data_IF_505175824464
#
_entry.id   IF_505175824464
#
_cell.length_a   1.000
_cell.length_b   1.000
_cell.length_c   1.000
_cell.angle_alpha   90.00
_cell.angle_beta   90.00
_cell.angle_gamma   90.00
#
_symmetry.space_group_name_H-M   'P 1'
#
loop_
_entity.id
_entity.type
_entity.pdbx_description
1 polymer ?
#
# COMPACT_ATOMS: atom_id res chain seq x y z
N UNK A 1 -11.27 18.48 -46.39
CA UNK A 1 -12.42 18.29 -45.94
C UNK A 1 -11.29 17.30 -45.10
N UNK A 2 -10.95 17.12 -44.27
CA UNK A 2 -9.96 16.26 -43.08
C UNK A 2 -9.72 17.17 -41.81
N UNK A 3 -9.70 18.62 -41.96
CA UNK A 3 -8.95 19.17 -40.78
C UNK A 3 -10.47 19.51 -39.56
N UNK A 4 -11.54 19.52 -40.19
CA UNK A 4 -12.50 19.97 -39.12
C UNK A 4 -13.04 19.14 -38.33
N UNK A 5 -12.74 17.03 -39.06
CA UNK A 5 -13.29 16.33 -38.16
C UNK A 5 -12.43 16.08 -36.75
N UNK A 6 -11.05 16.26 -37.25
CA UNK A 6 -9.70 16.58 -35.94
C UNK A 6 -10.20 17.17 -35.09
N UNK A 7 -10.68 18.57 -34.87
CA UNK A 7 -10.89 19.26 -34.12
C UNK A 7 -12.38 19.18 -33.13
N UNK A 8 -13.36 18.89 -33.93
CA UNK A 8 -14.02 18.12 -33.35
C UNK A 8 -13.76 17.04 -31.86
N UNK A 9 -13.23 15.97 -32.47
CA UNK A 9 -12.85 14.84 -31.66
C UNK A 9 -12.07 15.47 -30.83
N UNK A 10 -11.13 16.08 -30.69
CA UNK A 10 -10.28 17.21 -29.62
C UNK A 10 -10.78 17.96 -28.59
N UNK A 11 -11.41 18.11 -28.92
CA UNK A 11 -12.68 18.85 -27.93
C UNK A 11 -13.36 18.27 -27.21
N UNK A 12 -14.20 17.25 -27.81
CA UNK A 12 -15.15 16.08 -26.95
C UNK A 12 -14.37 15.37 -25.77
N UNK A 13 -13.30 14.87 -26.01
CA UNK A 13 -12.02 14.61 -25.40
C UNK A 13 -11.86 15.36 -23.97
N UNK A 14 -11.53 16.73 -24.09
CA UNK A 14 -11.09 17.34 -23.52
C UNK A 14 -12.54 17.90 -23.04
N UNK A 15 -13.95 18.25 -23.09
CA UNK A 15 -14.53 18.13 -22.59
C UNK A 15 -15.37 16.89 -21.44
N UNK A 16 -14.74 15.82 -22.20
CA UNK A 16 -14.83 14.76 -20.97
C UNK A 16 -14.22 14.52 -19.74
N UNK A 17 -12.74 14.82 -20.12
CA UNK A 17 -11.62 14.97 -19.14
C UNK A 17 -11.90 16.16 -17.81
N UNK A 18 -12.61 17.07 -18.42
CA UNK A 18 -13.05 18.44 -17.60
C UNK A 18 -13.93 18.12 -16.82
N UNK A 19 -15.30 17.00 -17.00
CA UNK A 19 -15.89 16.40 -16.13
C UNK A 19 -15.66 15.59 -15.51
N UNK A 20 -14.74 14.72 -15.59
CA UNK A 20 -14.28 13.87 -14.89
C UNK A 20 -13.16 14.12 -14.12
N UNK A 21 -12.64 15.48 -14.06
CA UNK A 21 -11.96 16.09 -12.89
C UNK A 21 -12.90 16.96 -11.61
N UNK A 22 -14.29 16.83 -12.43
CA UNK A 22 -15.34 17.88 -11.54
C UNK A 22 -16.07 16.73 -11.25
N UNK A 23 -16.12 15.64 -11.13
CA UNK A 23 -17.07 14.49 -10.60
C UNK A 23 -15.96 13.66 -9.56
N UNK A 24 -14.58 14.04 -9.27
CA UNK A 24 -13.58 13.36 -8.09
C UNK A 24 -13.20 14.85 -7.12
N UNK A 25 -13.64 15.64 -7.34
CA UNK A 25 -14.13 16.63 -6.23
C UNK A 25 -14.88 16.99 -5.15
N UNK A 26 -14.85 17.22 -4.47
CA UNK A 26 -15.90 17.40 -3.74
C UNK A 26 -15.88 18.66 -3.51
N UNK A 27 -16.96 19.13 -3.88
CA UNK A 27 -17.57 20.74 -3.50
C UNK A 27 -17.17 21.40 -2.19
N UNK A 28 -16.15 21.72 -1.72
CA UNK A 28 -16.18 22.46 -0.18
C UNK A 28 -17.36 23.46 0.46
N UNK A 29 -18.42 23.23 0.85
CA UNK A 29 -19.77 23.82 1.06
C UNK A 29 -19.08 23.93 2.37
N UNK A 30 -18.49 25.21 3.29
CA UNK A 30 -17.97 25.46 3.98
C UNK A 30 -19.38 26.07 5.22
N UNK A 31 -20.02 25.11 5.33
CA UNK A 31 -20.92 25.13 6.54
C UNK A 31 -20.42 25.69 7.67
N UNK A 32 -20.37 26.86 7.82
CA UNK A 32 -20.06 27.55 9.36
C UNK A 32 -20.84 26.58 10.55
N UNK A 33 -19.77 26.27 11.34
CA UNK A 33 -19.85 25.69 13.14
C UNK A 33 -19.97 26.95 13.44
N UNK A 34 -21.33 27.20 13.94
CA UNK A 34 -21.19 28.04 15.38
C UNK A 34 -20.91 27.20 16.62
N UNK A 35 -20.13 28.18 17.25
CA UNK A 35 -19.45 27.37 18.80
C UNK A 35 -20.53 27.32 19.72
N UNK A 36 -21.04 26.25 19.99
CA UNK A 36 -21.91 26.24 20.95
C UNK A 36 -21.03 25.85 22.29
N UNK A 37 -21.10 26.85 23.61
CA UNK A 37 -20.65 27.13 24.67
C UNK A 37 -21.21 25.61 25.29
N UNK A 38 -20.20 25.21 25.85
CA UNK A 38 -20.55 23.72 26.91
C UNK A 38 -20.15 24.09 28.16
N UNK A 39 -20.61 24.73 29.03
CA UNK A 39 -20.43 25.06 30.52
C UNK A 39 -20.15 23.76 31.36
N UNK A 40 -19.14 24.38 31.83
CA UNK A 40 -18.50 23.33 32.89
C UNK A 40 -19.49 23.28 34.15
N UNK A 41 -19.44 22.05 34.57
CA UNK A 41 -19.77 21.73 36.06
C UNK A 41 -19.36 19.94 36.27
N UNK A 42 -18.44 19.83 37.61
CA UNK A 42 -18.21 18.53 37.90
C UNK A 42 -19.16 17.90 38.70
N UNK A 43 -19.19 16.78 38.20
CA UNK A 43 -19.33 15.34 39.29
C UNK A 43 -18.88 14.58 39.66
N UNK A 44 -18.35 14.11 40.67
CA UNK A 44 -17.96 13.17 41.10
C UNK A 44 -18.29 11.68 41.14
N UNK A 45 -17.32 10.45 41.26
CA UNK A 45 -16.78 9.12 41.27
C UNK A 45 -17.75 8.69 42.41
N UNK A 46 -18.28 7.49 42.09
CA UNK A 46 -18.25 6.36 43.27
C UNK A 46 -17.28 5.03 42.95
N UNK A 47 -16.63 4.59 43.46
CA UNK A 47 -16.08 3.63 43.46
C UNK A 47 -16.25 2.19 43.63
N UNK A 48 -15.72 1.02 42.95
CA UNK A 48 -16.05 -0.30 43.64
C UNK A 48 -16.77 -1.00 42.23
N UNK A 49 -16.32 -2.28 41.75
CA UNK A 49 -16.67 -3.29 41.84
C UNK A 49 -15.38 -4.61 41.17
N UNK A 50 -15.19 -5.38 41.47
CA UNK A 50 -13.82 -6.18 41.60
C UNK A 50 -14.17 -7.30 39.89
N UNK A 51 -12.74 -7.67 39.38
CA UNK A 51 -12.93 -8.51 38.41
C UNK A 51 -11.17 -8.39 37.98
N UNK A 52 -10.78 -9.41 37.61
CA UNK A 52 -9.43 -9.75 37.88
C UNK A 52 -8.05 -9.48 37.40
N UNK A 53 -7.12 -9.23 37.62
CA UNK A 53 -5.37 -9.57 37.30
C UNK A 53 -5.48 -10.66 36.23
N UNK A 54 -5.43 -10.40 35.06
CA UNK A 54 -4.77 -11.53 34.06
C UNK A 54 -3.40 -10.49 34.21
N UNK A 55 -2.22 -11.41 34.23
CA UNK A 55 -1.11 -11.43 34.46
C UNK A 55 -0.83 -10.90 33.05
N UNK A 56 -0.35 -9.26 33.01
CA UNK A 56 0.70 -8.70 31.92
C UNK A 56 2.31 -10.03 31.81
N UNK A 57 1.70 -11.00 31.58
CA UNK A 57 2.71 -11.30 30.55
C UNK A 57 2.93 -10.85 29.41
N UNK A 58 4.29 -10.01 29.64
CA UNK A 58 5.03 -9.37 28.69
C UNK A 58 5.66 -10.57 27.57
N UNK A 59 4.49 -10.07 26.45
CA UNK A 59 4.62 -10.66 25.38
C UNK A 59 6.19 -10.30 24.81
N UNK A 60 7.16 -10.68 24.78
CA UNK A 60 8.23 -9.98 23.57
C UNK A 60 7.68 -11.24 22.34
N UNK A 61 7.27 -9.58 21.79
CA UNK A 61 6.75 -9.26 20.10
C UNK A 61 8.19 -9.88 19.16
N UNK A 62 7.95 -11.13 19.17
CA UNK A 62 8.83 -11.22 18.21
C UNK A 62 8.30 -10.53 16.83
N UNK A 63 9.31 -10.90 15.40
CA UNK A 63 8.90 -10.31 14.45
C UNK A 63 7.34 -10.55 14.30
N UNK A 64 6.17 -9.28 14.52
CA UNK A 64 4.87 -9.49 13.90
C UNK A 64 4.64 -9.80 12.44
N UNK A 65 4.38 -10.63 11.79
CA UNK A 65 4.50 -11.22 10.47
C UNK A 65 3.09 -10.68 10.14
N UNK A 66 3.33 -10.02 8.60
CA UNK A 66 2.33 -9.25 8.30
C UNK A 66 0.92 -10.29 8.23
N UNK A 67 -0.13 -10.48 8.64
CA UNK A 67 -0.76 -11.26 8.31
C UNK A 67 -1.66 -11.76 7.16
N UNK A 68 -1.60 -10.10 6.49
CA UNK A 68 -2.02 -9.79 5.22
C UNK A 68 -1.42 -10.92 4.11
N UNK A 69 0.17 -10.87 4.08
CA UNK A 69 0.92 -11.90 3.09
C UNK A 69 0.63 -12.94 2.84
N UNK A 70 0.08 -13.71 4.18
CA UNK A 70 -0.09 -15.02 4.27
C UNK A 70 -1.66 -15.56 3.77
N UNK A 71 -2.37 -14.83 4.41
CA UNK A 71 -3.73 -14.32 4.40
C UNK A 71 -4.58 -15.63 3.03
N UNK A 72 -5.30 -16.90 3.59
CA UNK A 72 -6.12 -17.08 2.68
C UNK A 72 -7.10 -16.71 2.04
N UNK A 73 -7.82 -15.68 3.01
CA UNK A 73 -9.63 -15.01 3.06
C UNK A 73 -9.26 -13.53 3.78
N UNK A 74 -9.11 -12.74 2.34
CA UNK A 74 -8.35 -11.48 2.54
C UNK A 74 -10.43 -10.56 3.38
N UNK A 75 -11.19 -11.48 3.22
CA UNK A 75 -12.52 -11.00 3.46
C UNK A 75 -12.78 -11.00 5.40
N UNK A 76 -12.12 -12.21 5.56
CA UNK A 76 -11.84 -12.56 7.07
C UNK A 76 -10.83 -11.73 7.78
N UNK A 77 -9.88 -11.51 6.88
CA UNK A 77 -9.14 -10.06 7.76
C UNK A 77 -9.64 -8.72 7.77
N UNK A 78 -10.52 -8.62 6.39
CA UNK A 78 -11.02 -7.06 6.27
C UNK A 78 -12.24 -7.37 7.52
N UNK A 79 -13.16 -8.18 7.66
CA UNK A 79 -14.35 -7.96 8.74
C UNK A 79 -13.76 -8.14 10.08
N UNK A 80 -12.64 -8.91 10.27
CA UNK A 80 -12.18 -8.73 11.57
C UNK A 80 -11.42 -7.28 12.35
N UNK A 81 -11.39 -6.79 11.56
CA UNK A 81 -10.15 -5.40 11.67
C UNK A 81 -10.76 -4.10 10.97
N UNK A 82 -12.15 -4.07 10.17
CA UNK A 82 -12.81 -2.91 9.85
C UNK A 82 -13.19 -1.75 10.91
N UNK A 83 -13.89 -2.49 11.90
CA UNK A 83 -14.19 -1.68 12.75
C UNK A 83 -13.36 -1.01 14.12
N UNK A 84 -12.26 -1.50 14.06
CA UNK A 84 -11.14 -1.24 14.65
C UNK A 84 -10.80 0.41 14.75
N UNK A 85 -10.89 0.67 16.33
CA UNK A 85 -10.29 1.95 16.27
C UNK A 85 -8.83 2.20 16.12
N UNK A 86 -7.87 1.79 16.25
CA UNK A 86 -6.73 1.59 16.33
C UNK A 86 -5.91 1.83 15.07
N UNK A 87 -4.59 2.74 14.42
CA UNK A 87 -4.75 2.35 13.08
C UNK A 87 -4.18 1.07 12.25
N UNK A 88 -3.38 0.32 13.15
CA UNK A 88 -2.75 -1.09 12.56
C UNK A 88 -3.65 -1.41 12.12
N UNK A 89 -5.21 -1.98 12.69
CA UNK A 89 -6.31 -2.97 12.21
C UNK A 89 -6.64 -2.28 11.29
N UNK A 90 -6.92 -0.77 11.41
CA UNK A 90 -7.86 -0.24 10.13
C UNK A 90 -6.78 -0.18 8.95
N UNK A 91 -5.70 -0.11 9.14
CA UNK A 91 -4.74 -0.42 7.91
C UNK A 91 -4.71 -1.84 7.26
N UNK A 92 -4.68 -2.48 8.07
CA UNK A 92 -5.11 -4.30 7.71
C UNK A 92 -6.18 -4.33 7.06
N UNK A 93 -7.47 -3.57 7.38
CA UNK A 93 -8.94 -3.87 6.99
C UNK A 93 -8.77 -2.75 5.18
N UNK A 94 -7.94 -1.60 5.58
CA UNK A 94 -7.99 -1.09 4.28
C UNK A 94 -7.45 -1.97 3.16
N UNK A 95 -5.95 -2.45 3.58
CA UNK A 95 -5.01 -3.13 2.82
C UNK A 95 -5.98 -4.90 2.19
N UNK A 96 -6.23 -5.58 3.03
CA UNK A 96 -7.34 -6.35 2.18
C UNK A 96 -8.51 -6.16 1.67
N UNK A 97 -9.17 -5.05 1.72
CA UNK A 97 -9.77 -4.40 0.69
C UNK A 97 -9.28 -3.92 -0.53
N UNK A 98 -8.01 -2.84 -0.34
CA UNK A 98 -7.41 -2.39 -1.61
C UNK A 98 -7.15 -3.33 -2.20
N UNK A 99 -6.39 -4.53 -2.21
CA UNK A 99 -6.02 -5.78 -2.57
C UNK A 99 -7.32 -6.35 -3.93
N UNK A 100 -8.31 -6.31 -3.00
CA UNK A 100 -9.38 -7.09 -3.77
C UNK A 100 -10.43 -6.63 -4.67
N UNK A 101 -10.43 -5.05 -4.31
CA UNK A 101 -11.45 -4.61 -4.80
C UNK A 101 -11.17 -4.54 -6.21
N UNK A 102 -10.15 -3.73 -6.84
CA UNK A 102 -10.07 -3.49 -7.85
C UNK A 102 -9.95 -4.28 -8.49
N UNK A 103 -9.42 -5.58 -8.05
CA UNK A 103 -9.44 -6.55 -8.76
C UNK A 103 -11.18 -7.51 -9.11
N UNK A 104 -12.02 -7.53 -8.27
CA UNK A 104 -13.45 -7.41 -8.28
C UNK A 104 -14.39 -7.05 -8.99
N UNK A 105 -14.48 -5.86 -8.90
CA UNK A 105 -15.16 -4.33 -9.24
C UNK A 105 -14.68 -2.92 -10.78
N UNK A 106 -15.40 -2.55 -11.48
CA UNK A 106 -15.04 -1.59 -12.13
C UNK A 106 -14.18 -1.96 -13.36
N UNK A 107 -13.27 -0.94 -13.87
CA UNK A 107 -12.80 -0.85 -15.07
C UNK A 107 -11.58 -2.29 -14.88
N UNK A 108 -11.22 -2.22 -13.98
CA UNK A 108 -9.87 -3.01 -14.24
C UNK A 108 -10.51 -4.85 -13.27
N UNK A 109 -11.50 -4.67 -12.81
CA UNK A 109 -11.78 -5.77 -13.08
C UNK A 109 -12.19 -6.46 -14.14
N UNK A 110 -12.80 -5.69 -15.63
CA UNK A 110 -12.78 -6.36 -16.71
C UNK A 110 -11.46 -6.85 -17.42
N UNK A 111 -10.41 -5.29 -17.07
CA UNK A 111 -8.80 -5.88 -17.38
C UNK A 111 -8.50 -6.80 -16.63
N UNK A 112 -9.05 -7.25 -15.94
CA UNK A 112 -8.27 -8.58 -15.02
C UNK A 112 -9.05 -10.18 -15.74
N UNK A 113 -10.23 -9.86 -15.64
CA UNK A 113 -10.56 -11.40 -16.43
C UNK A 113 -10.39 -11.23 -17.85
N UNK A 114 -10.16 -10.17 -18.43
CA UNK A 114 -9.57 -10.23 -19.99
C UNK A 114 -8.10 -10.95 -20.13
N UNK A 115 -7.50 -10.71 -18.99
CA UNK A 115 -5.87 -10.73 -19.00
C UNK A 115 -5.88 -12.57 -18.44
N UNK A 116 -6.82 -12.74 -17.72
CA UNK A 116 -7.49 -14.29 -16.95
C UNK A 116 -7.20 -15.24 -18.40
N UNK A 117 -8.32 -14.70 -19.60
CA UNK A 117 -9.01 -15.08 -20.36
C UNK A 117 -7.56 -15.62 -21.46
N UNK A 118 -6.98 -15.17 -21.62
CA UNK A 118 -5.78 -14.74 -22.41
C UNK A 118 -4.81 -15.89 -22.42
N UNK A 119 -4.68 -16.78 -21.23
CA UNK A 119 -3.63 -16.49 -20.81
C UNK A 119 -4.00 -18.51 -20.65
N UNK A 120 -2.95 -19.25 -21.14
CA UNK A 120 -3.30 -20.75 -21.22
C UNK A 120 -4.23 -21.36 -19.54
N UNK A 121 -4.62 -22.60 -19.82
CA UNK A 121 -5.86 -22.54 -18.48
C UNK A 121 -4.17 -23.28 -17.31
N UNK A 122 -3.47 -23.72 -17.75
CA UNK A 122 -2.14 -24.30 -17.23
C UNK A 122 -0.86 -23.42 -16.58
N UNK A 123 -0.74 -22.44 -17.14
CA UNK A 123 0.27 -21.22 -16.92
C UNK A 123 0.20 -20.88 -15.46
N UNK A 124 1.42 -20.68 -15.06
CA UNK A 124 1.63 -20.16 -13.59
C UNK A 124 1.30 -18.99 -13.39
N UNK A 125 1.31 -18.21 -14.73
CA UNK A 125 0.26 -16.69 -14.40
C UNK A 125 -1.37 -16.85 -14.15
N UNK A 126 -1.38 -17.48 -14.67
CA UNK A 126 -3.29 -18.08 -14.87
C UNK A 126 -3.76 -18.43 -13.41
N UNK A 127 -2.98 -19.54 -12.84
CA UNK A 127 -2.54 -20.05 -11.65
C UNK A 127 -2.80 -18.91 -10.31
N UNK A 128 -1.74 -18.18 -10.63
CA UNK A 128 -1.36 -17.11 -9.85
C UNK A 128 -2.98 -16.36 -9.55
N UNK A 129 -3.51 -15.84 -11.12
CA UNK A 129 -4.88 -14.84 -11.16
C UNK A 129 -5.77 -15.85 -10.08
N UNK A 130 -6.28 -17.17 -10.67
CA UNK A 130 -6.75 -17.79 -9.53
C UNK A 130 -7.13 -18.21 -8.23
N UNK A 131 -5.58 -17.71 -7.82
CA UNK A 131 -5.29 -17.63 -6.75
C UNK A 131 -5.50 -16.48 -5.89
N UNK A 132 -5.67 -15.77 -6.24
CA UNK A 132 -5.74 -14.30 -5.94
C UNK A 132 -7.32 -13.85 -6.11
N UNK A 133 -8.07 -14.29 -6.61
CA UNK A 133 -9.56 -14.74 -6.79
C UNK A 133 -9.71 -15.18 -5.49
N UNK A 134 -9.71 -16.39 -5.09
CA UNK A 134 -9.47 -17.11 -3.91
C UNK A 134 -9.76 -16.57 -2.26
N UNK A 135 -8.46 -15.95 -2.99
CA UNK A 135 -8.01 -14.73 -1.88
C UNK A 135 -9.06 -13.66 -1.31
N UNK A 136 -9.67 -13.42 -2.08
CA UNK A 136 -10.85 -12.39 -3.07
C UNK A 136 -11.80 -12.78 -2.49
N UNK A 137 -12.79 -14.06 -2.83
CA UNK A 137 -13.80 -14.94 -3.58
C UNK A 137 -14.98 -14.20 -2.35
N UNK A 138 -14.69 -14.42 -0.53
CA UNK A 138 -15.92 -13.77 -0.28
C UNK A 138 -16.37 -12.65 -0.61
N UNK A 139 -15.08 -11.59 -0.76
CA UNK A 139 -15.90 -10.10 -1.35
C UNK A 139 -17.09 -10.04 -2.18
N UNK A 140 -17.29 -11.15 -3.01
CA UNK A 140 -18.31 -10.88 -3.67
C UNK A 140 -19.73 -11.47 -3.58
N UNK A 141 -19.49 -12.43 -2.34
CA UNK A 141 -20.80 -12.16 -1.66
C UNK A 141 -21.76 -10.86 -1.01
N UNK A 142 -20.78 -9.91 -1.84
CA UNK A 142 -21.26 -8.87 -0.81
C UNK A 142 -22.42 -7.51 -1.66
N UNK A 143 -23.23 -7.27 -1.27
CA UNK A 143 -24.33 -6.37 -2.26
C UNK A 143 -23.33 -4.99 -2.67
N UNK A 144 -23.94 -4.62 -3.73
CA UNK A 144 -22.88 -3.35 -4.54
C UNK A 144 -22.99 -2.06 -3.72
N UNK A 145 -24.58 -2.27 -2.74
CA UNK A 145 -24.08 -0.93 -1.70
C UNK A 145 -23.60 -0.80 -0.67
N UNK A 146 -23.64 -1.94 -0.41
CA UNK A 146 -22.48 -2.31 1.38
C UNK A 146 -21.22 -1.82 0.82
N UNK A 147 -20.75 -2.86 -0.62
CA UNK A 147 -19.50 -2.10 -1.06
C UNK A 147 -19.00 -0.71 -1.24
N UNK A 148 -20.15 0.05 -1.95
CA UNK A 148 -19.78 1.38 -1.98
C UNK A 148 -20.03 2.44 -0.46
N UNK A 149 -20.91 1.67 -0.04
CA UNK A 149 -20.43 2.22 1.31
C UNK A 149 -19.02 2.19 2.02
N UNK A 150 -19.07 1.05 2.13
CA UNK A 150 -17.17 0.05 2.88
C UNK A 150 -16.31 1.04 2.06
N UNK A 151 -16.60 1.38 0.75
CA UNK A 151 -15.68 2.12 -0.16
C UNK A 151 -15.60 3.59 0.21
N UNK A 152 -16.58 4.21 0.64
CA UNK A 152 -16.48 5.80 0.81
C UNK A 152 -16.22 5.90 2.50
N UNK A 153 -16.87 4.85 3.39
CA UNK A 153 -16.00 5.08 4.82
C UNK A 153 -14.35 4.70 4.82
N UNK A 154 -14.17 4.00 3.93
CA UNK A 154 -12.74 3.77 4.10
C UNK A 154 -11.75 4.46 2.94
N UNK A 155 -12.01 5.32 2.34
CA UNK A 155 -11.58 6.51 1.37
C UNK A 155 -11.30 7.39 2.19
N UNK A 156 -12.63 7.71 2.93
CA UNK A 156 -12.64 8.76 4.17
C UNK A 156 -11.46 8.86 5.21
N UNK A 157 -11.22 7.71 5.87
CA UNK A 157 -10.02 6.75 6.69
C UNK A 157 -8.88 7.27 6.21
N UNK A 158 -8.73 6.94 5.10
CA UNK A 158 -7.20 6.61 4.15
C UNK A 158 -7.35 8.86 3.51
N UNK A 159 -8.35 8.91 3.32
CA UNK A 159 -8.09 10.48 3.05
C UNK A 159 -7.14 11.24 4.54
N UNK A 160 -7.89 10.57 5.50
CA UNK A 160 -7.82 11.71 6.85
C UNK A 160 -6.24 10.85 7.44
N UNK A 161 -5.98 10.00 7.20
CA UNK A 161 -4.40 9.40 7.39
C UNK A 161 -4.95 7.91 8.24
N UNK A 162 -5.92 7.60 8.69
CA UNK A 162 -6.70 6.51 9.54
C UNK A 162 -5.97 5.13 9.21
N UNK A 163 -5.87 5.00 7.62
CA UNK A 163 -5.87 3.96 7.06
C UNK A 163 -4.54 4.30 6.10
N UNK A 164 -3.56 4.66 6.20
CA UNK A 164 -1.79 4.98 5.43
C UNK A 164 -1.03 3.73 6.09
N UNK A 165 -0.18 3.06 5.36
CA UNK A 165 0.57 2.50 5.74
C UNK A 165 1.72 3.87 6.00
N UNK A 166 2.81 3.82 7.28
CA UNK A 166 3.40 5.16 7.44
C UNK A 166 4.60 5.52 5.63
N UNK A 167 5.06 4.48 5.50
CA UNK A 167 5.39 5.04 3.73
C UNK A 167 4.60 5.44 3.20
N UNK A 168 3.19 5.20 2.86
CA UNK A 168 1.58 5.94 2.11
C UNK A 168 1.99 7.01 2.23
N UNK A 169 1.67 7.31 3.17
CA UNK A 169 1.96 8.67 4.28
C UNK A 169 2.72 9.60 3.19
N UNK A 170 4.17 8.78 3.61
CA UNK A 170 5.47 9.60 3.41
C UNK A 170 5.35 10.08 1.96
N UNK A 171 5.09 9.04 1.19
CA UNK A 171 4.65 9.19 -0.85
C UNK A 171 4.05 10.06 -0.91
N UNK A 172 2.30 9.85 -0.11
CA UNK A 172 1.41 11.31 -0.16
C UNK A 172 2.24 12.63 0.04
N UNK A 173 2.45 12.72 1.19
CA UNK A 173 3.17 14.36 1.28
C UNK A 173 4.60 14.71 0.44
N UNK A 174 5.45 13.62 -0.12
CA UNK A 174 5.97 13.76 -1.19
C UNK A 174 5.54 14.76 -2.52
N UNK A 175 4.30 13.64 -2.76
CA UNK A 175 3.50 14.31 -3.90
C UNK A 175 2.99 15.72 -3.46
N UNK A 176 2.49 15.77 -2.72
CA UNK A 176 2.08 16.73 -2.46
C UNK A 176 2.71 18.26 -1.72
N UNK A 177 4.57 18.20 -2.03
CA UNK A 177 5.44 18.54 -2.37
C UNK A 177 5.66 19.30 -0.69
N UNK A 178 5.30 18.77 0.64
CA UNK A 178 5.61 18.28 1.71
C UNK A 178 6.51 17.74 2.11
N UNK A 179 7.93 18.12 1.59
CA UNK A 179 9.18 17.27 1.37
C UNK A 179 9.77 17.32 3.30
N UNK A 180 9.13 17.86 3.99
CA UNK A 180 9.98 17.87 5.59
C UNK A 180 8.96 16.75 6.13
N UNK A 181 7.71 17.18 6.28
CA UNK A 181 6.85 16.11 6.86
C UNK A 181 7.02 14.60 5.97
N UNK A 182 7.45 14.82 4.81
CA UNK A 182 7.71 12.96 4.04
C UNK A 182 8.77 12.35 4.98
N UNK A 183 9.64 13.23 4.80
CA UNK A 183 10.95 12.62 5.62
C UNK A 183 10.97 12.24 6.69
N UNK A 184 9.89 13.01 7.54
CA UNK A 184 9.95 12.65 9.10
C UNK A 184 9.15 11.62 9.17
N UNK A 185 8.07 11.58 8.37
CA UNK A 185 6.99 10.20 8.53
C UNK A 185 7.90 8.87 8.10
N UNK A 186 8.39 9.18 6.45
CA UNK A 186 10.09 8.03 6.40
C UNK A 186 10.51 7.48 7.71
N UNK A 187 11.19 8.58 8.38
CA UNK A 187 12.01 8.16 9.57
C UNK A 187 11.07 7.70 10.34
N UNK A 188 9.70 7.98 11.03
CA UNK A 188 9.10 7.05 11.70
C UNK A 188 8.83 5.48 11.04
N UNK A 189 8.63 5.40 9.77
CA UNK A 189 8.53 4.12 9.44
C UNK A 189 10.16 3.06 9.52
N UNK A 190 10.65 3.97 9.47
CA UNK A 190 12.41 3.26 9.18
C UNK A 190 12.77 2.75 10.65
N UNK A 191 12.70 3.39 11.51
CA UNK A 191 12.83 3.43 13.10
C UNK A 191 12.24 2.50 13.79
N UNK A 192 10.39 2.09 12.93
CA UNK A 192 9.48 1.28 13.64
C UNK A 192 9.77 -0.30 13.70
N UNK A 193 11.28 -0.87 12.81
CA UNK A 193 11.13 -2.12 13.15
C UNK A 193 10.31 -3.00 12.57
N UNK A 194 9.38 -2.23 12.01
CA UNK A 194 8.29 -3.25 11.43
C UNK A 194 8.41 -3.81 9.71
N UNK A 195 8.62 -5.32 9.83
CA UNK A 195 8.32 -5.45 7.90
C UNK A 195 8.13 -4.54 7.37
N UNK A 196 6.22 -4.64 7.41
CA UNK A 196 5.38 -3.53 6.81
C UNK A 196 5.67 -2.32 6.60
N UNK A 197 6.41 -1.57 7.35
CA UNK A 197 6.76 0.14 7.13
C UNK A 197 7.66 -0.07 6.35
N UNK A 198 8.89 -0.26 6.97
CA UNK A 198 10.28 -0.59 5.64
C UNK A 198 9.66 -1.19 4.33
N UNK A 199 8.62 -2.17 4.12
CA UNK A 199 8.24 -2.60 3.01
C UNK A 199 7.74 -1.60 1.98
N UNK A 200 6.77 -0.98 2.66
CA UNK A 200 5.98 0.60 2.26
C UNK A 200 6.69 1.66 2.00
N UNK A 201 7.81 1.70 2.25
CA UNK A 201 9.27 3.07 2.09
C UNK A 201 9.47 2.68 0.72
N UNK A 202 9.48 1.72 -0.15
CA UNK A 202 9.43 1.20 -1.22
C UNK A 202 8.98 2.35 -2.40
N UNK A 203 7.85 3.20 -1.87
CA UNK A 203 7.41 3.96 -3.06
C UNK A 203 7.26 5.56 -2.81
N UNK A 204 7.77 5.58 -1.43
CA UNK A 204 8.59 7.03 -1.05
C UNK A 204 9.86 7.25 -1.60
N UNK A 205 11.25 5.95 -1.27
CA UNK A 205 12.14 6.10 -2.12
C UNK A 205 11.92 6.40 -3.48
N UNK A 206 11.25 5.66 -4.06
CA UNK A 206 10.81 5.97 -5.31
C UNK A 206 10.64 6.97 -5.67
N UNK A 207 9.87 7.80 -4.92
CA UNK A 207 9.64 9.37 -5.56
C UNK A 207 10.41 10.23 -5.10
N UNK A 208 11.04 10.23 -3.99
CA UNK A 208 11.97 10.83 -3.72
C UNK A 208 13.22 10.83 -4.67
N UNK A 209 13.77 9.95 -5.02
CA UNK A 209 14.83 9.68 -6.06
C UNK A 209 14.53 10.33 -7.25
N UNK A 210 13.49 9.94 -7.65
CA UNK A 210 13.12 10.81 -8.82
C UNK A 210 13.13 11.98 -9.03
N UNK A 211 12.62 12.92 -7.67
CA UNK A 211 12.78 14.45 -7.73
C UNK A 211 14.05 14.79 -7.80
N UNK A 212 15.05 14.23 -7.37
CA UNK A 212 16.82 14.31 -6.72
C UNK A 212 17.39 14.31 -7.88
N UNK A 213 16.97 13.35 -8.46
CA UNK A 213 18.10 12.79 -9.88
C UNK A 213 17.24 13.10 -11.56
N UNK A 214 16.06 13.47 -11.68
CA UNK A 214 15.05 13.97 -12.92
C UNK A 214 15.27 12.23 -13.53
N UNK A 215 15.10 12.93 -14.50
CA UNK A 215 14.53 11.64 -15.82
C UNK A 215 15.46 11.11 -16.42
N UNK A 216 16.65 11.60 -16.55
CA UNK A 216 17.49 10.36 -17.26
C UNK A 216 17.20 8.93 -17.03
N UNK A 217 17.28 8.11 -18.06
CA UNK A 217 16.44 6.51 -18.22
C UNK A 217 17.18 5.41 -17.51
N UNK A 218 18.60 5.59 -17.27
CA UNK A 218 19.54 4.69 -16.77
C UNK A 218 19.63 4.95 -15.44
N UNK A 219 19.58 6.40 -14.72
CA UNK A 219 19.59 6.95 -13.30
C UNK A 219 18.25 6.20 -12.95
N UNK A 220 17.22 6.49 -13.56
CA UNK A 220 15.65 6.11 -13.04
C UNK A 220 15.88 4.47 -12.67
N UNK A 221 16.19 3.73 -13.80
CA UNK A 221 16.79 2.31 -13.36
C UNK A 221 17.68 1.54 -12.15
N UNK A 222 18.34 2.71 -11.56
CA UNK A 222 19.28 2.48 -10.66
C UNK A 222 18.48 2.86 -9.21
N UNK A 223 17.71 3.78 -9.54
CA UNK A 223 16.86 4.21 -8.57
C UNK A 223 15.73 3.30 -8.31
N UNK A 224 14.77 2.57 -9.42
CA UNK A 224 14.12 1.34 -9.40
C UNK A 224 14.56 0.27 -8.13
N UNK A 225 15.87 -0.03 -8.27
CA UNK A 225 16.26 -0.74 -7.83
C UNK A 225 16.75 -0.71 -6.22
N UNK A 226 17.19 1.22 -6.07
CA UNK A 226 17.28 1.39 -4.47
C UNK A 226 15.51 1.06 -3.69
N UNK A 227 14.84 1.71 -4.96
CA UNK A 227 13.19 1.00 -3.90
C UNK A 227 12.80 -0.10 -3.64
N UNK A 228 13.24 -0.74 -4.48
CA UNK A 228 13.31 -2.40 -4.35
C UNK A 228 13.70 -2.93 -3.46
N UNK A 229 15.44 -2.59 -2.78
CA UNK A 229 15.97 -2.54 -1.72
C UNK A 229 15.19 -2.77 -0.47
N UNK A 230 13.78 -1.56 -0.30
CA UNK A 230 13.15 -2.04 1.00
C UNK A 230 12.08 -3.25 1.32
N UNK A 231 11.78 -3.63 -0.07
CA UNK A 231 10.86 -4.78 0.02
C UNK A 231 12.05 -6.03 0.15
N UNK A 232 12.97 -5.92 -0.23
CA UNK A 232 13.92 -6.98 0.34
C UNK A 232 14.14 -7.05 1.54
N UNK A 233 14.66 -5.61 2.14
CA UNK A 233 15.10 -5.76 3.35
C UNK A 233 13.46 -6.28 4.33
N UNK A 234 12.54 -5.78 3.92
CA UNK A 234 11.20 -6.61 4.41
C UNK A 234 11.08 -7.57 4.42
N UNK A 235 11.49 -8.14 3.43
CA UNK A 235 11.67 -10.19 3.73
C UNK A 235 12.71 -10.61 4.71
N UNK A 236 14.08 -9.93 4.58
CA UNK A 236 14.93 -10.19 5.09
C UNK A 236 14.51 -10.01 6.52
N UNK A 237 14.08 -9.50 7.32
CA UNK A 237 13.45 -8.77 8.84
C UNK A 237 12.08 -9.36 9.13
N UNK A 238 11.39 -10.01 8.45
CA UNK A 238 10.45 -10.53 8.74
C UNK A 238 9.06 -10.99 8.13
N UNK A 239 9.03 -10.28 6.96
CA UNK A 239 8.09 -10.12 5.95
C UNK A 239 7.80 -11.30 5.00
N UNK A 240 6.69 -12.30 5.06
CA UNK A 240 6.34 -13.23 4.24
C UNK A 240 6.51 -12.67 2.85
N UNK A 241 7.36 -13.22 2.31
CA UNK A 241 8.02 -13.47 0.84
C UNK A 241 7.92 -14.25 -0.23
N UNK A 242 7.46 -15.61 0.66
CA UNK A 242 7.44 -17.28 0.08
C UNK A 242 6.88 -16.91 -1.30
N UNK A 243 6.70 -17.66 -2.13
CA UNK A 243 6.08 -17.90 -3.75
C UNK A 243 4.56 -17.71 -3.64
N UNK A 244 4.07 -18.21 -2.06
CA UNK A 244 2.19 -18.19 -1.95
C UNK A 244 2.29 -16.89 -1.00
N UNK A 245 3.41 -15.71 -0.80
CA UNK A 245 3.14 -14.48 -0.49
C UNK A 245 2.17 -13.59 -1.12
N UNK A 246 1.35 -12.53 -0.83
CA UNK A 246 0.04 -12.20 -1.33
C UNK A 246 0.89 -11.22 -2.67
N UNK A 247 2.60 -10.14 -2.22
CA UNK A 247 3.42 -9.85 -3.37
C UNK A 247 3.64 -10.78 -4.25
N UNK A 248 4.16 -12.01 -3.73
CA UNK A 248 4.20 -12.90 -4.84
C UNK A 248 3.36 -13.39 -5.63
N UNK A 249 1.98 -13.67 -5.22
CA UNK A 249 0.96 -13.77 -6.15
C UNK A 249 0.88 -12.96 -7.26
N UNK A 250 0.50 -11.45 -6.78
CA UNK A 250 0.56 -10.10 -7.10
C UNK A 250 1.54 -9.80 -8.59
N UNK A 251 2.70 -10.12 -8.15
CA UNK A 251 4.00 -9.81 -8.95
C UNK A 251 3.56 -10.99 -10.11
N UNK A 252 3.69 -12.23 -10.18
CA UNK A 252 3.34 -12.92 -10.69
C UNK A 252 2.06 -12.77 -11.63
N UNK A 253 1.13 -12.44 -10.94
CA UNK A 253 -0.34 -11.60 -12.29
C UNK A 253 0.27 -10.74 -13.03
N UNK A 254 1.28 -10.15 -12.83
CA UNK A 254 1.76 -8.83 -14.06
C UNK A 254 2.73 -8.90 -14.69
N UNK A 255 3.61 -9.83 -13.56
CA UNK A 255 5.09 -9.76 -14.88
C UNK A 255 4.87 -11.41 -15.36
N UNK A 256 4.14 -12.09 -15.36
CA UNK A 256 4.44 -13.44 -15.49
C UNK A 256 5.87 -14.29 -14.74
N UNK A 257 6.03 -13.49 -14.18
CA UNK A 257 7.54 -14.61 -13.35
C UNK A 257 6.78 -15.24 -12.50
N UNK A 258 6.87 -16.27 -12.14
CA UNK A 258 5.87 -17.11 -10.73
C UNK A 258 6.70 -18.45 -10.09
N UNK A 259 8.06 -18.46 -10.62
CA UNK A 259 8.78 -19.10 -9.89
C UNK A 259 9.56 -18.05 -9.31
N UNK A 260 10.07 -18.81 -7.49
CA UNK A 260 10.66 -18.46 -6.62
C UNK A 260 9.88 -17.46 -5.96
N UNK A 261 10.55 -16.47 -4.75
CA UNK A 261 10.16 -15.92 -3.75
C UNK A 261 9.85 -14.57 -4.50
N UNK A 262 9.06 -13.39 -3.68
CA UNK A 262 9.40 -12.18 -3.55
C UNK A 262 10.48 -11.30 -4.50
N UNK A 263 11.62 -12.09 -3.46
CA UNK A 263 12.86 -11.70 -3.82
C UNK A 263 13.75 -12.21 -5.02
N UNK A 264 13.47 -13.39 -5.72
CA UNK A 264 13.58 -13.85 -6.46
C UNK A 264 13.46 -13.21 -7.80
N UNK A 265 12.07 -13.27 -7.71
CA UNK A 265 11.43 -12.16 -9.16
C UNK A 265 11.73 -10.94 -8.87
N UNK A 266 12.45 -9.88 -8.02
CA UNK A 266 13.33 -8.97 -8.13
C UNK A 266 14.56 -9.14 -8.85
N UNK A 267 14.89 -9.96 -8.75
CA UNK A 267 16.76 -10.40 -8.85
C UNK A 267 16.34 -10.92 -10.12
N UNK A 268 15.24 -11.24 -10.84
CA UNK A 268 14.95 -12.21 -12.18
C UNK A 268 15.05 -11.09 -13.52
N UNK A 269 14.16 -9.85 -12.16
CA UNK A 269 14.13 -8.66 -13.11
C UNK A 269 15.35 -7.83 -13.89
N UNK A 270 16.58 -8.25 -13.39
CA UNK A 270 17.53 -7.45 -13.24
C UNK A 270 18.70 -8.28 -14.52
N UNK A 271 18.96 -7.42 -15.76
CA UNK A 271 19.76 -8.11 -16.89
C UNK A 271 21.27 -8.60 -16.54
N UNK A 272 21.60 -8.27 -15.56
CA UNK A 272 23.24 -8.46 -15.06
C UNK A 272 23.17 -8.97 -13.39
N UNK A 273 23.83 -9.72 -13.10
CA UNK A 273 24.86 -10.40 -12.02
C UNK A 273 25.38 -8.87 -11.35
N UNK A 274 25.92 -8.03 -11.50
CA UNK A 274 26.56 -6.39 -11.11
C UNK A 274 24.71 -5.95 -10.54
N UNK A 275 24.20 -5.62 -11.40
CA UNK A 275 22.88 -5.36 -10.60
C UNK A 275 22.31 -6.19 -9.01
N UNK A 276 22.08 -7.42 -9.46
CA UNK A 276 21.51 -8.52 -8.86
C UNK A 276 22.33 -8.19 -7.15
N UNK A 277 23.72 -8.09 -7.37
CA UNK A 277 24.35 -7.76 -6.30
C UNK A 277 24.68 -6.33 -5.82
N UNK A 278 24.27 -5.62 -6.37
CA UNK A 278 24.11 -3.99 -5.71
C UNK A 278 22.98 -4.11 -5.01
N UNK A 279 21.73 -4.60 -5.48
CA UNK A 279 20.05 -4.46 -5.09
C UNK A 279 20.41 -5.18 -3.50
N UNK A 280 21.13 -6.13 -3.75
CA UNK A 280 21.45 -6.89 -2.65
C UNK A 280 22.12 -6.47 -1.38
N UNK A 281 23.05 -5.79 -2.06
CA UNK A 281 23.95 -5.19 -1.39
C UNK A 281 22.94 -3.59 -0.68
N UNK A 282 22.12 -3.36 -0.93
CA UNK A 282 21.45 -2.02 -1.28
C UNK A 282 20.45 -2.31 0.14
N UNK A 283 19.68 -3.94 0.20
CA UNK A 283 19.12 -4.21 1.00
C UNK A 283 19.84 -4.47 2.41
N UNK A 284 20.75 -5.24 2.61
CA UNK A 284 22.07 -5.41 3.71
C UNK A 284 22.17 -3.81 3.82
N UNK A 285 22.44 -2.75 3.60
CA UNK A 285 22.76 -1.52 3.97
C UNK A 285 22.04 -0.96 4.93
N UNK A 286 20.18 -0.88 3.97
CA UNK A 286 19.27 -0.57 4.68
C UNK A 286 19.11 -0.98 6.01
N UNK A 287 19.39 -2.34 6.68
CA UNK A 287 19.25 -3.03 6.94
C UNK A 287 20.41 -2.69 8.26
N UNK A 288 21.27 -2.42 7.66
CA UNK A 288 22.35 -2.48 8.99
C UNK A 288 22.12 -0.79 9.40
N UNK A 289 21.79 0.10 8.47
CA UNK A 289 21.39 1.26 9.18
C UNK A 289 20.55 1.14 10.00
N UNK A 290 19.30 0.52 9.74
CA UNK A 290 18.38 0.28 11.10
C UNK A 290 18.77 -0.55 12.10
N UNK A 291 19.35 -1.43 11.82
CA UNK A 291 20.12 -1.84 13.27
C UNK A 291 21.56 -0.96 13.86
N UNK A 292 22.06 0.05 13.27
CA UNK A 292 22.98 1.34 13.70
C UNK A 292 22.06 2.33 14.29
N UNK A 293 20.55 2.77 14.04
CA UNK A 293 20.09 3.43 14.22
C UNK A 293 20.73 4.98 13.89
N UNK A 294 21.06 4.46 12.40
CA UNK A 294 22.04 5.67 11.40
C UNK A 294 20.75 6.47 10.77
N UNK A 295 20.82 7.28 10.29
CA UNK A 295 19.72 8.45 9.36
C UNK A 295 19.47 7.61 7.99
N UNK A 296 17.97 7.79 8.05
CA UNK A 296 18.01 7.35 6.33
C UNK A 296 17.92 8.13 5.61
N UNK A 297 18.15 9.30 5.56
CA UNK A 297 18.73 10.10 4.45
C UNK A 297 19.98 9.66 3.91
N UNK A 298 20.62 9.02 4.94
CA UNK A 298 22.61 8.49 4.29
C UNK A 298 21.91 7.63 3.31
N UNK A 299 21.01 6.74 3.36
CA UNK A 299 20.38 5.81 2.33
C UNK A 299 19.85 6.50 1.11
N UNK A 300 19.57 7.73 1.12
CA UNK A 300 18.69 8.16 0.18
C UNK A 300 19.87 9.46 -0.95
N UNK A 301 20.61 9.53 -0.25
CA UNK A 301 21.81 10.28 -0.79
C UNK A 301 22.03 9.47 -2.10
N UNK A 302 22.60 10.79 -3.47
CA UNK A 302 22.51 10.12 -4.40
C UNK A 302 23.65 9.46 -4.82
#
# INVERSE_FOLDING_TARGET
MTSARLISAITAIAICLLALVFLVWPNDDSGKLESKKINSSPLQLPMTSSQPLISKKEIQKGPETDPLEQSRDLRALFEANKNAKDTEHALLAYRAWHTCMPNLFGARAALWQQNMSRLADDSPQKIAYQRMRTRCQHFADIDNDTLKRQQQELAGRWLHGDAKTTGESASRLMQTGDYKAAMEIARVAFNSHRPQDLASLSGFAYTYLKDQIGNDEDEMQAQSYRAKAFTIAACQTGMACSQDSLRATEHCMYSGQCEGSLIDHYLQSLASDRERQQLMAQSKKIIATMQSNADLESLLAP
#
